data_IF_081063245734
#
_entry.id   IF_081063245734
#
_cell.length_a   1.000
_cell.length_b   1.000
_cell.length_c   1.000
_cell.angle_alpha   90.00
_cell.angle_beta   90.00
_cell.angle_gamma   90.00
#
_symmetry.space_group_name_H-M   'P 1'
#
loop_
_entity.id
_entity.type
_entity.pdbx_description
1 polymer ?
2 non-polymer ?
3 non-polymer ?
4 water ?
#
# COMPACT_ATOMS: atom_id res chain seq x y z
N UNK A 1 -7.08 16.05 -2.98
CA UNK A 1 -6.10 15.05 -2.46
C UNK A 1 -4.86 15.02 -3.35
N UNK A 2 -3.73 15.40 -2.77
CA UNK A 2 -2.46 15.40 -3.48
C UNK A 2 -1.42 14.79 -2.56
N UNK A 3 -0.78 13.73 -3.02
CA UNK A 3 0.24 13.06 -2.22
C UNK A 3 1.56 13.14 -2.99
N UNK A 4 2.44 14.06 -2.59
CA UNK A 4 3.74 14.23 -3.25
C UNK A 4 4.57 12.96 -3.42
N UNK A 5 4.63 12.14 -2.38
CA UNK A 5 5.42 10.91 -2.46
C UNK A 5 4.81 9.91 -3.43
N UNK A 6 3.48 9.77 -3.41
CA UNK A 6 2.84 8.86 -4.34
C UNK A 6 3.15 9.32 -5.77
N UNK A 7 3.06 10.63 -5.99
CA UNK A 7 3.33 11.19 -7.30
C UNK A 7 4.79 10.94 -7.70
N UNK A 8 5.71 11.15 -6.77
CA UNK A 8 7.13 10.95 -7.04
C UNK A 8 7.44 9.49 -7.39
N UNK A 9 6.69 8.56 -6.80
CA UNK A 9 6.89 7.14 -7.06
C UNK A 9 6.13 6.64 -8.29
N UNK A 10 5.33 7.52 -8.89
CA UNK A 10 4.57 7.16 -10.07
C UNK A 10 3.35 6.30 -9.79
N UNK A 11 2.84 6.39 -8.57
CA UNK A 11 1.68 5.59 -8.18
C UNK A 11 0.37 6.21 -8.65
N UNK A 12 -0.62 5.35 -8.89
CA UNK A 12 -1.93 5.79 -9.34
C UNK A 12 -3.00 5.04 -8.56
N UNK A 13 -4.18 5.65 -8.44
CA UNK A 13 -5.28 5.02 -7.72
C UNK A 13 -6.18 4.31 -8.72
N UNK A 14 -6.46 3.03 -8.48
CA UNK A 14 -7.32 2.26 -9.37
C UNK A 14 -8.71 2.10 -8.78
N UNK A 15 -8.84 2.38 -7.49
CA UNK A 15 -10.14 2.29 -6.84
C UNK A 15 -10.13 2.95 -5.47
N UNK A 16 -11.24 3.60 -5.14
CA UNK A 16 -11.38 4.24 -3.85
C UNK A 16 -12.87 4.26 -3.53
N UNK A 17 -13.22 3.68 -2.40
CA UNK A 17 -14.61 3.62 -1.95
C UNK A 17 -14.56 3.56 -0.43
N UNK A 18 -15.72 3.68 0.23
CA UNK A 18 -15.71 3.63 1.70
C UNK A 18 -15.00 2.40 2.26
N UNK A 19 -13.92 2.64 3.00
CA UNK A 19 -13.16 1.57 3.62
C UNK A 19 -12.23 0.75 2.75
N UNK A 20 -12.07 1.13 1.48
CA UNK A 20 -11.20 0.36 0.60
C UNK A 20 -10.51 1.19 -0.48
N UNK A 21 -9.39 0.69 -0.98
CA UNK A 21 -8.64 1.38 -2.01
C UNK A 21 -7.65 0.46 -2.69
N UNK A 22 -7.37 0.75 -3.96
CA UNK A 22 -6.38 -0.01 -4.72
C UNK A 22 -5.44 1.02 -5.33
N UNK A 23 -4.15 0.83 -5.10
CA UNK A 23 -3.11 1.71 -5.62
C UNK A 23 -2.19 0.86 -6.47
N UNK A 24 -1.78 1.38 -7.62
CA UNK A 24 -0.92 0.62 -8.52
C UNK A 24 0.32 1.40 -8.92
N UNK A 25 1.34 0.67 -9.32
CA UNK A 25 2.57 1.29 -9.75
C UNK A 25 3.40 0.31 -10.55
N UNK A 26 4.52 0.79 -11.07
CA UNK A 26 5.42 -0.06 -11.83
C UNK A 26 6.79 0.09 -11.20
N UNK A 27 7.51 -1.02 -11.07
CA UNK A 27 8.85 -0.97 -10.49
C UNK A 27 9.79 -0.36 -11.53
N UNK A 28 10.31 0.82 -11.23
CA UNK A 28 11.23 1.50 -12.13
C UNK A 28 12.67 1.25 -11.69
N UNK A 29 13.61 1.69 -12.51
CA UNK A 29 15.03 1.51 -12.21
C UNK A 29 15.42 2.13 -10.88
N UNK A 30 14.83 3.29 -10.57
CA UNK A 30 15.14 3.99 -9.33
C UNK A 30 14.48 3.38 -8.10
N UNK A 31 13.71 2.32 -8.30
CA UNK A 31 13.02 1.65 -7.19
C UNK A 31 13.73 0.38 -6.74
N UNK A 32 14.82 0.04 -7.41
CA UNK A 32 15.57 -1.16 -7.07
C UNK A 32 16.50 -0.94 -5.89
N UNK A 33 16.79 -2.02 -5.16
CA UNK A 33 17.67 -1.97 -4.01
C UNK A 33 19.05 -2.50 -4.38
N UNK A 34 19.88 -2.72 -3.36
CA UNK A 34 21.23 -3.23 -3.56
C UNK A 34 21.24 -4.66 -4.09
N UNK A 35 20.08 -5.31 -4.05
CA UNK A 35 19.95 -6.68 -4.53
C UNK A 35 19.51 -6.72 -6.00
N UNK A 36 19.05 -5.58 -6.50
CA UNK A 36 18.59 -5.53 -7.88
C UNK A 36 17.12 -5.88 -8.00
N UNK A 37 16.43 -5.89 -6.86
CA UNK A 37 15.00 -6.20 -6.84
C UNK A 37 14.27 -5.00 -6.26
N UNK A 38 12.95 -4.99 -6.35
CA UNK A 38 12.18 -3.87 -5.82
C UNK A 38 12.51 -3.67 -4.34
N UNK A 39 12.92 -2.46 -3.98
CA UNK A 39 13.27 -2.13 -2.60
C UNK A 39 12.05 -2.35 -1.70
N UNK A 40 12.28 -2.91 -0.52
CA UNK A 40 11.19 -3.16 0.40
C UNK A 40 10.41 -1.90 0.71
N UNK A 41 11.11 -0.77 0.69
CA UNK A 41 10.48 0.51 0.96
C UNK A 41 9.53 0.94 -0.13
N UNK A 42 9.80 0.52 -1.36
CA UNK A 42 8.92 0.87 -2.47
C UNK A 42 7.63 0.06 -2.34
N UNK A 43 7.77 -1.24 -2.09
CA UNK A 43 6.60 -2.10 -1.95
C UNK A 43 5.78 -1.67 -0.74
N UNK A 44 6.47 -1.30 0.34
CA UNK A 44 5.76 -0.85 1.53
C UNK A 44 5.05 0.47 1.25
N UNK A 45 5.72 1.39 0.56
CA UNK A 45 5.12 2.68 0.24
C UNK A 45 3.83 2.47 -0.55
N UNK A 46 3.85 1.50 -1.46
CA UNK A 46 2.68 1.19 -2.27
C UNK A 46 1.54 0.72 -1.38
N UNK A 47 1.82 -0.25 -0.51
CA UNK A 47 0.80 -0.78 0.39
C UNK A 47 0.31 0.29 1.36
N UNK A 48 1.25 1.05 1.91
CA UNK A 48 0.93 2.11 2.85
C UNK A 48 0.03 3.17 2.23
N UNK A 49 0.24 3.44 0.94
CA UNK A 49 -0.57 4.44 0.25
C UNK A 49 -2.02 3.97 0.13
N UNK A 50 -2.22 2.69 -0.20
CA UNK A 50 -3.57 2.15 -0.31
C UNK A 50 -4.21 2.15 1.08
N UNK A 51 -3.41 1.81 2.08
CA UNK A 51 -3.81 1.78 3.49
C UNK A 51 -4.27 3.17 3.92
N UNK A 52 -3.47 4.18 3.57
CA UNK A 52 -3.78 5.57 3.91
C UNK A 52 -5.09 6.02 3.28
N UNK A 53 -5.25 5.77 1.99
CA UNK A 53 -6.46 6.18 1.30
C UNK A 53 -7.70 5.46 1.84
N UNK A 54 -7.61 4.14 1.99
CA UNK A 54 -8.75 3.38 2.50
C UNK A 54 -9.16 3.85 3.89
N UNK A 55 -8.19 3.99 4.79
CA UNK A 55 -8.50 4.40 6.15
C UNK A 55 -9.05 5.82 6.24
N UNK A 56 -8.54 6.73 5.42
CA UNK A 56 -9.00 8.10 5.49
C UNK A 56 -10.38 8.34 4.88
N UNK A 57 -10.95 7.33 4.23
CA UNK A 57 -12.30 7.49 3.69
C UNK A 57 -13.27 7.51 4.87
N UNK A 58 -12.80 7.09 6.04
CA UNK A 58 -13.63 7.07 7.25
C UNK A 58 -13.42 8.31 8.10
N UNK A 59 -12.48 9.15 7.70
CA UNK A 59 -12.17 10.35 8.45
C UNK A 59 -10.67 10.39 8.68
N UNK A 60 -10.12 11.53 9.12
CA UNK A 60 -8.68 11.66 9.37
C UNK A 60 -8.12 10.55 10.25
N UNK A 61 -7.05 9.92 9.78
CA UNK A 61 -6.43 8.83 10.52
C UNK A 61 -4.95 8.74 10.21
N UNK A 62 -4.16 8.36 11.21
CA UNK A 62 -2.73 8.22 11.05
C UNK A 62 -2.31 6.83 11.51
N UNK A 63 -1.29 6.28 10.85
CA UNK A 63 -0.81 4.95 11.18
C UNK A 63 -0.21 4.84 12.56
N UNK A 64 -0.49 3.72 13.22
CA UNK A 64 0.07 3.42 14.53
C UNK A 64 1.09 2.30 14.32
N UNK A 65 0.61 1.13 13.90
CA UNK A 65 1.48 -0.03 13.69
C UNK A 65 1.15 -0.75 12.39
N UNK A 66 2.19 -1.06 11.62
CA UNK A 66 2.03 -1.76 10.35
C UNK A 66 3.01 -2.91 10.22
N UNK A 67 2.54 -4.00 9.64
CA UNK A 67 3.37 -5.18 9.42
C UNK A 67 3.41 -5.46 7.93
N UNK A 68 4.59 -5.79 7.43
CA UNK A 68 4.78 -6.10 6.03
C UNK A 68 5.47 -7.46 5.92
N UNK A 69 4.79 -8.41 5.29
CA UNK A 69 5.33 -9.75 5.09
C UNK A 69 5.63 -9.91 3.61
N UNK A 70 6.89 -10.18 3.29
CA UNK A 70 7.34 -10.32 1.91
C UNK A 70 7.40 -11.77 1.46
N UNK A 71 6.79 -12.07 0.31
CA UNK A 71 6.78 -13.45 -0.19
C UNK A 71 7.56 -13.70 -1.47
N UNK A 72 7.51 -12.75 -2.40
CA UNK A 72 8.20 -12.91 -3.67
C UNK A 72 8.87 -11.61 -4.12
N UNK A 73 10.09 -11.71 -4.67
CA UNK A 73 10.79 -10.51 -5.13
C UNK A 73 10.26 -10.06 -6.49
N UNK A 74 10.43 -8.78 -6.80
CA UNK A 74 9.99 -8.24 -8.08
C UNK A 74 11.13 -7.50 -8.76
N UNK A 75 11.18 -7.59 -10.08
CA UNK A 75 12.23 -6.92 -10.82
C UNK A 75 11.72 -5.69 -11.54
N UNK A 76 12.63 -4.95 -12.15
CA UNK A 76 12.26 -3.74 -12.88
C UNK A 76 11.22 -4.08 -13.94
N UNK A 77 10.22 -3.21 -14.08
CA UNK A 77 9.19 -3.43 -15.08
C UNK A 77 7.93 -4.10 -14.55
N UNK A 78 8.03 -4.71 -13.37
CA UNK A 78 6.87 -5.39 -12.80
C UNK A 78 5.75 -4.42 -12.46
N UNK A 79 4.53 -4.79 -12.84
CA UNK A 79 3.34 -4.00 -12.54
C UNK A 79 2.82 -4.57 -11.23
N UNK A 80 2.63 -3.71 -10.24
CA UNK A 80 2.17 -4.17 -8.94
C UNK A 80 1.00 -3.34 -8.42
N UNK A 81 0.14 -3.98 -7.64
CA UNK A 81 -1.04 -3.34 -7.05
C UNK A 81 -1.12 -3.64 -5.56
N UNK A 82 -1.69 -2.71 -4.81
CA UNK A 82 -1.90 -2.89 -3.38
C UNK A 82 -3.40 -2.71 -3.17
N UNK A 83 -4.05 -3.78 -2.71
CA UNK A 83 -5.50 -3.79 -2.49
C UNK A 83 -5.82 -3.76 -1.01
N UNK A 84 -6.34 -2.63 -0.55
CA UNK A 84 -6.67 -2.45 0.86
C UNK A 84 -8.15 -2.67 1.16
N UNK A 85 -8.42 -3.47 2.19
CA UNK A 85 -9.78 -3.75 2.62
C UNK A 85 -9.85 -3.55 4.13
N UNK A 86 -11.01 -3.14 4.62
CA UNK A 86 -11.21 -2.89 6.03
C UNK A 86 -11.50 -4.17 6.81
N UNK A 87 -10.73 -4.38 7.88
CA UNK A 87 -10.88 -5.57 8.72
C UNK A 87 -11.68 -5.25 9.98
N UNK A 88 -11.44 -4.07 10.54
CA UNK A 88 -12.15 -3.63 11.73
C UNK A 88 -12.22 -2.12 11.79
N UNK A 89 -13.38 -1.60 12.17
CA UNK A 89 -13.57 -0.17 12.31
C UNK A 89 -14.12 0.10 13.71
N UNK A 90 -13.30 0.71 14.55
CA UNK A 90 -13.71 1.04 15.91
C UNK A 90 -13.80 2.56 16.01
N UNK A 91 -14.22 3.06 17.17
CA UNK A 91 -14.37 4.49 17.36
C UNK A 91 -13.07 5.28 17.20
N UNK A 92 -11.99 4.82 17.84
CA UNK A 92 -10.72 5.54 17.75
C UNK A 92 -9.60 4.84 17.00
N UNK A 93 -9.86 3.63 16.50
CA UNK A 93 -8.85 2.89 15.74
C UNK A 93 -9.53 2.07 14.65
N UNK A 94 -8.75 1.67 13.65
CA UNK A 94 -9.26 0.86 12.55
C UNK A 94 -8.11 0.04 12.00
N UNK A 95 -8.42 -1.14 11.46
CA UNK A 95 -7.39 -2.02 10.92
C UNK A 95 -7.73 -2.44 9.50
N UNK A 96 -6.70 -2.50 8.66
CA UNK A 96 -6.84 -2.85 7.26
C UNK A 96 -5.84 -3.90 6.81
N UNK A 97 -6.26 -4.72 5.85
CA UNK A 97 -5.40 -5.73 5.26
C UNK A 97 -5.12 -5.25 3.85
N UNK A 98 -3.86 -5.27 3.45
CA UNK A 98 -3.50 -4.83 2.11
C UNK A 98 -2.70 -5.92 1.40
N UNK A 99 -3.28 -6.46 0.34
CA UNK A 99 -2.61 -7.49 -0.44
C UNK A 99 -1.84 -6.83 -1.58
N UNK A 100 -0.56 -7.17 -1.69
CA UNK A 100 0.29 -6.63 -2.75
C UNK A 100 0.37 -7.74 -3.79
N UNK A 101 -0.16 -7.45 -4.98
CA UNK A 101 -0.24 -8.41 -6.06
C UNK A 101 0.42 -7.98 -7.36
N UNK A 102 1.05 -8.94 -8.04
CA UNK A 102 1.69 -8.67 -9.32
C UNK A 102 1.46 -9.89 -10.21
N UNK A 103 0.84 -9.65 -11.36
CA UNK A 103 0.54 -10.72 -12.31
C UNK A 103 -0.18 -11.89 -11.65
N UNK A 104 -1.18 -11.57 -10.82
CA UNK A 104 -1.97 -12.60 -10.16
C UNK A 104 -1.32 -13.33 -8.99
N UNK A 105 -0.12 -12.92 -8.60
CA UNK A 105 0.57 -13.56 -7.49
C UNK A 105 0.64 -12.64 -6.27
N UNK A 106 0.48 -13.21 -5.08
CA UNK A 106 0.56 -12.42 -3.85
C UNK A 106 2.03 -12.23 -3.51
N UNK A 107 2.52 -11.02 -3.74
CA UNK A 107 3.91 -10.66 -3.51
C UNK A 107 4.22 -10.33 -2.05
N UNK A 108 3.23 -9.76 -1.36
CA UNK A 108 3.40 -9.38 0.04
C UNK A 108 2.05 -9.14 0.69
N UNK A 109 2.05 -9.16 2.02
CA UNK A 109 0.84 -8.92 2.79
C UNK A 109 1.14 -7.85 3.82
N UNK A 110 0.32 -6.81 3.83
CA UNK A 110 0.47 -5.68 4.75
C UNK A 110 -0.74 -5.66 5.68
N UNK A 111 -0.47 -5.47 6.97
CA UNK A 111 -1.52 -5.41 7.98
C UNK A 111 -1.26 -4.13 8.77
N UNK A 112 -2.22 -3.23 8.82
CA UNK A 112 -1.99 -1.99 9.54
C UNK A 112 -3.15 -1.46 10.34
N UNK A 113 -2.83 -0.76 11.42
CA UNK A 113 -3.84 -0.17 12.29
C UNK A 113 -3.59 1.32 12.40
N UNK A 114 -4.67 2.09 12.30
CA UNK A 114 -4.59 3.54 12.40
C UNK A 114 -5.28 4.04 13.65
N UNK A 115 -4.95 5.28 14.01
CA UNK A 115 -5.57 5.96 15.13
C UNK A 115 -6.46 6.99 14.44
N UNK A 116 -7.74 7.01 14.79
CA UNK A 116 -8.67 7.94 14.18
C UNK A 116 -8.66 9.26 14.95
N UNK A 117 -8.30 10.33 14.26
CA UNK A 117 -8.21 11.65 14.86
C UNK A 117 -9.57 12.29 15.08
X LIG B 1 3.95 -7.11 13.52
X LIG C 1 -0.08 5.91 6.64
X LIG C 1 1.31 6.16 6.64
X LIG C 1 -0.86 7.17 7.00
X LIG C 1 -0.48 7.62 8.31
X LIG C 1 -2.36 6.88 6.99
X LIG C 1 -3.10 8.04 7.30
#
# INVERSE_FOLDING_TARGET
>A
MRDPFMEALGLKVLHLAPGEAVVAGEVRADHLNLHGTAHGGFLYALADSAFALASNTRGPAVALSCRMDYFRPLGAGARVEARAVEVNLSRRTATYRVEVVSEGKLVALFTGTVFRLGGDGDDVPAGTGNLAPREA
>B hetero
1 CL CL
>C hetero
1 GOL C1 O1 C2 O2 C3 O3
#
